data_IF_918170300478
#
_entry.id   IF_918170300478
#
_cell.length_a   1.000
_cell.length_b   1.000
_cell.length_c   1.000
_cell.angle_alpha   90.00
_cell.angle_beta   90.00
_cell.angle_gamma   90.00
#
_symmetry.space_group_name_H-M   'P 1'
#
loop_
_entity.id
_entity.type
_entity.pdbx_description
1 polymer ?
#
# COMPACT_ATOMS: atom_id res chain seq x y z
N UNK A 1 -37.53 4.38 63.64
CA UNK A 1 -37.53 4.50 62.24
C UNK A 1 -36.71 5.10 61.46
N UNK A 2 -35.32 4.44 60.91
CA UNK A 2 -34.05 4.58 60.90
C UNK A 2 -34.33 3.88 59.61
N UNK A 3 -34.03 5.32 58.67
CA UNK A 3 -34.36 4.83 56.73
C UNK A 3 -32.60 4.83 56.51
N UNK A 4 -32.29 3.36 55.72
CA UNK A 4 -31.64 3.01 54.97
C UNK A 4 -31.40 3.41 53.64
N UNK A 5 -30.63 4.52 52.92
CA UNK A 5 -30.31 4.56 51.85
C UNK A 5 -29.89 3.62 51.24
N UNK A 6 -30.53 3.07 50.09
CA UNK A 6 -30.23 2.28 49.19
C UNK A 6 -29.60 2.77 48.32
N UNK A 7 -28.02 2.99 48.69
CA UNK A 7 -27.22 2.66 47.20
C UNK A 7 -26.96 2.44 45.81
N UNK A 8 -27.49 2.79 45.01
CA UNK A 8 -27.62 1.99 43.61
C UNK A 8 -25.94 2.83 43.10
N UNK A 9 -25.32 1.44 43.10
CA UNK A 9 -24.13 0.64 42.72
C UNK A 9 -24.11 0.92 40.81
N UNK A 10 -23.85 1.87 40.30
CA UNK A 10 -23.39 2.00 38.32
C UNK A 10 -22.68 1.72 38.68
N UNK A 11 -22.23 0.31 37.67
CA UNK A 11 -21.33 -0.68 37.56
C UNK A 11 -20.42 -0.23 36.26
N UNK A 12 -19.76 1.34 35.73
CA UNK A 12 -19.62 1.34 34.15
C UNK A 12 -19.23 0.27 33.65
N UNK A 13 -19.44 -0.77 33.20
CA UNK A 13 -18.83 -1.81 32.32
C UNK A 13 -17.93 -0.78 30.87
N UNK A 14 -16.70 -0.17 31.12
CA UNK A 14 -15.59 0.32 30.13
C UNK A 14 -15.60 -0.78 29.11
N UNK A 15 -16.13 -0.59 27.92
CA UNK A 15 -15.67 -1.41 26.51
C UNK A 15 -14.75 -1.52 26.23
N UNK A 16 -13.25 -1.57 26.53
CA UNK A 16 -12.15 -1.24 25.61
C UNK A 16 -12.30 -1.60 24.06
N UNK A 17 -12.16 -0.83 23.60
CA UNK A 17 -12.34 -0.77 22.19
C UNK A 17 -10.77 -1.62 21.75
N UNK A 18 -11.32 -2.90 21.10
CA UNK A 18 -10.11 -3.26 20.77
C UNK A 18 -8.74 -2.79 19.57
N UNK A 19 -8.02 -2.03 20.54
CA UNK A 19 -6.58 -1.15 19.78
C UNK A 19 -6.00 -2.33 19.01
N UNK A 20 -5.51 -1.99 17.55
CA UNK A 20 -5.28 -2.34 17.00
C UNK A 20 -3.45 -2.42 17.49
N UNK A 21 -3.06 -3.81 17.32
CA UNK A 21 -1.62 -4.35 17.62
C UNK A 21 -0.29 -2.55 17.40
N UNK A 22 0.94 -3.08 18.00
CA UNK A 22 1.73 -2.30 17.45
C UNK A 22 2.51 -2.75 16.61
N UNK A 23 3.03 -4.45 16.72
CA UNK A 23 3.15 -5.24 16.26
C UNK A 23 2.35 -6.84 16.40
N UNK A 24 2.72 -7.12 14.93
CA UNK A 24 1.67 -8.69 15.11
C UNK A 24 2.88 -9.80 14.62
N UNK A 25 3.24 -11.05 15.37
CA UNK A 25 4.01 -12.23 14.68
C UNK A 25 3.46 -13.32 14.41
N UNK A 26 3.51 -14.18 13.00
CA UNK A 26 3.20 -15.62 13.59
C UNK A 26 3.44 -15.74 11.50
N UNK A 27 2.49 -16.99 11.48
CA UNK A 27 2.35 -17.44 10.59
C UNK A 27 1.00 -17.01 9.72
N UNK A 28 1.43 -15.84 8.67
CA UNK A 28 0.52 -15.47 7.92
C UNK A 28 -0.44 -16.31 7.01
N UNK A 29 -1.45 -15.76 6.60
CA UNK A 29 -2.24 -16.21 5.78
C UNK A 29 -2.38 -14.89 4.40
N UNK A 30 -2.11 -15.13 3.17
CA UNK A 30 -2.11 -14.12 2.14
C UNK A 30 -3.26 -14.21 1.61
N UNK A 31 -3.90 -12.96 1.66
CA UNK A 31 -5.44 -12.75 0.93
C UNK A 31 -5.07 -11.96 -0.25
N UNK A 32 -4.53 -11.29 -0.45
CA UNK A 32 -4.25 -10.70 -1.69
C UNK A 32 -2.57 -10.10 -1.79
N UNK A 33 -1.97 -9.21 -3.15
CA UNK A 33 -0.86 -8.89 -3.28
C UNK A 33 -0.02 -7.89 -2.45
N UNK A 34 -0.79 -7.22 -1.63
CA UNK A 34 -0.37 -6.57 -0.58
C UNK A 34 -0.93 -6.94 0.95
N UNK A 35 -2.31 -7.75 1.19
CA UNK A 35 -2.43 -7.87 2.64
C UNK A 35 -2.28 -9.62 2.98
N UNK A 36 -1.84 -9.56 4.05
CA UNK A 36 -1.57 -10.45 4.79
C UNK A 36 -2.39 -10.47 6.29
N UNK A 37 -2.72 -11.46 6.79
CA UNK A 37 -3.68 -12.43 8.46
C UNK A 37 -2.82 -12.52 9.39
N UNK A 38 -2.82 -12.11 9.97
CA UNK A 38 -1.74 -12.85 11.10
C UNK A 38 -2.61 -12.65 12.23
N UNK A 39 -2.62 -14.05 12.77
CA UNK A 39 -3.44 -14.04 14.15
C UNK A 39 -5.13 -13.49 14.37
N UNK A 40 -5.39 -13.38 13.28
CA UNK A 40 -6.48 -12.53 13.15
C UNK A 40 -6.63 -11.04 12.59
N UNK A 41 -5.24 -10.14 12.57
CA UNK A 41 -5.01 -8.86 12.17
C UNK A 41 -4.84 -8.50 10.68
N UNK A 42 -5.80 -8.13 10.00
CA UNK A 42 -5.56 -7.78 8.72
C UNK A 42 -4.09 -6.73 8.68
N UNK A 43 -3.49 -6.88 7.70
CA UNK A 43 -1.78 -6.55 7.63
C UNK A 43 -2.03 -5.95 6.43
N UNK A 44 -2.09 -4.63 5.87
CA UNK A 44 -2.06 -3.79 4.96
C UNK A 44 -0.43 -3.35 4.89
N UNK A 45 0.02 -3.89 3.63
CA UNK A 45 1.87 -3.57 3.31
C UNK A 45 1.37 -1.99 3.17
N UNK A 46 2.56 -1.14 4.23
CA UNK A 46 2.55 -0.25 4.08
C UNK A 46 3.60 0.55 2.77
N UNK A 47 3.44 1.37 2.51
CA UNK A 47 4.06 2.70 1.12
C UNK A 47 3.63 1.57 -0.58
N UNK A 48 3.34 0.67 -0.89
CA UNK A 48 2.93 -0.03 -1.67
C UNK A 48 1.88 -0.13 -2.42
N UNK A 49 1.54 -0.59 -3.30
CA UNK A 49 0.19 -1.39 -4.20
C UNK A 49 0.49 -2.26 -5.04
N UNK A 50 0.09 -3.77 -5.22
CA UNK A 50 0.18 -4.70 -5.65
C UNK A 50 -1.51 -4.94 -6.55
N UNK A 51 -0.75 -5.06 -8.04
CA UNK A 51 -2.72 -5.40 -8.62
C UNK A 51 -3.08 -6.24 -7.94
N UNK A 52 -4.52 -6.05 -8.11
CA UNK A 52 -5.76 -6.34 -7.47
C UNK A 52 -5.73 -7.69 -8.40
N UNK A 53 -6.64 -8.65 -6.87
CA UNK A 53 -6.68 -10.53 -7.75
C UNK A 53 -7.40 -10.30 -8.70
N UNK A 54 -8.12 -9.79 -9.17
CA UNK A 54 -8.78 -9.60 -10.51
C UNK A 54 -8.12 -9.49 -11.92
N UNK A 55 -7.16 -8.27 -11.83
CA UNK A 55 -6.68 -7.23 -12.51
C UNK A 55 -5.54 -8.54 -13.45
N UNK A 56 -5.92 -8.18 -14.50
CA UNK A 56 -5.31 -8.87 -15.64
C UNK A 56 -4.24 -7.79 -16.50
N UNK A 57 -3.36 -8.44 -16.69
CA UNK A 57 -2.11 -7.40 -17.44
C UNK A 57 -1.70 -8.19 -19.02
N UNK A 58 -0.66 -7.57 -19.39
CA UNK A 58 -0.25 -8.28 -20.92
C UNK A 58 1.59 -8.12 -20.72
N UNK A 59 1.62 -9.77 -20.95
CA UNK A 59 2.91 -10.28 -21.30
C UNK A 59 3.38 -11.07 -22.43
N UNK A 60 4.31 -10.63 -23.18
CA UNK A 60 4.66 -11.12 -24.42
C UNK A 60 2.91 -11.18 -25.24
N UNK A 61 2.44 -9.95 -25.35
CA UNK A 61 1.15 -10.03 -26.14
C UNK A 61 0.24 -10.78 -25.51
N UNK A 62 0.47 -11.84 -24.53
CA UNK A 62 -0.70 -12.57 -23.94
C UNK A 62 -1.45 -11.86 -22.55
N UNK A 63 -2.59 -11.83 -22.57
CA UNK A 63 -3.42 -11.59 -20.76
C UNK A 63 -3.30 -12.65 -20.11
N UNK A 64 -2.72 -12.05 -18.87
CA UNK A 64 -2.13 -12.42 -17.52
C UNK A 64 -2.95 -12.10 -16.39
N UNK A 65 -3.00 -13.16 -15.58
CA UNK A 65 -3.80 -12.58 -13.44
C UNK A 65 -2.90 -12.15 -13.01
N UNK A 66 -2.02 -10.77 -13.42
CA UNK A 66 -0.77 -10.47 -12.53
C UNK A 66 -1.31 -9.83 -11.25
N UNK A 67 -2.57 -9.91 -10.57
CA UNK A 67 -2.80 -10.08 -9.21
C UNK A 67 -2.81 -11.07 -8.89
N UNK A 68 -3.49 -11.92 -9.36
CA UNK A 68 -2.75 -13.81 -9.01
C UNK A 68 -1.39 -14.06 -8.60
N UNK A 69 -0.51 -13.60 -9.70
CA UNK A 69 0.56 -13.81 -9.64
C UNK A 69 1.63 -12.89 -8.58
N UNK A 70 1.27 -12.03 -8.03
CA UNK A 70 1.45 -10.60 -7.62
C UNK A 70 1.10 -11.67 -5.59
N UNK A 71 -0.01 -12.17 -5.52
CA UNK A 71 -0.58 -12.60 -4.17
C UNK A 71 0.26 -14.15 -4.33
N UNK A 72 0.18 -14.87 -5.20
CA UNK A 72 1.31 -15.95 -5.50
C UNK A 72 3.04 -16.25 -4.95
N UNK A 73 3.73 -14.96 -5.25
CA UNK A 73 4.92 -14.44 -5.26
C UNK A 73 5.11 -14.08 -3.46
N UNK A 74 3.92 -13.53 -2.90
CA UNK A 74 3.76 -12.88 -1.59
C UNK A 74 3.65 -14.58 -1.07
N UNK A 75 2.52 -15.42 -1.25
CA UNK A 75 2.26 -16.38 -0.48
C UNK A 75 3.60 -17.62 -0.44
N UNK A 76 4.58 -17.35 -1.90
CA UNK A 76 5.58 -18.27 -1.70
C UNK A 76 6.90 -17.44 -0.88
N UNK A 77 7.29 -16.60 -0.80
CA UNK A 77 7.84 -15.84 0.21
C UNK A 77 7.87 -16.34 1.44
N UNK A 78 6.54 -16.37 2.24
CA UNK A 78 6.40 -16.34 3.50
C UNK A 78 5.76 -17.37 3.80
N UNK A 79 5.74 -18.67 3.00
CA UNK A 79 5.02 -20.03 2.57
C UNK A 79 6.19 -20.95 4.19
N UNK A 80 5.37 -21.08 4.87
CA UNK A 80 5.90 -21.77 6.49
C UNK A 80 7.11 -21.21 7.29
N UNK A 81 6.29 -19.55 6.87
CA UNK A 81 7.80 -18.83 7.65
C UNK A 81 7.15 -18.27 8.73
N UNK A 82 7.54 -17.93 9.81
CA UNK A 82 7.10 -16.52 10.35
C UNK A 82 7.66 -15.11 10.10
N UNK A 83 6.46 -14.39 10.01
CA UNK A 83 6.21 -13.32 9.51
C UNK A 83 6.14 -12.17 11.06
N UNK A 84 6.67 -11.15 10.88
CA UNK A 84 6.64 -9.68 11.67
C UNK A 84 6.31 -8.89 10.95
N UNK A 85 5.09 -7.95 11.44
CA UNK A 85 4.88 -6.94 10.94
C UNK A 85 4.56 -6.25 12.12
N UNK A 86 5.41 -4.64 11.92
CA UNK A 86 5.66 -3.39 12.67
C UNK A 86 4.52 -2.44 12.10
N UNK A 87 3.75 -1.82 12.86
CA UNK A 87 2.46 -0.70 12.63
C UNK A 87 2.98 0.20 12.32
N UNK A 88 2.79 0.97 11.15
CA UNK A 88 2.71 2.31 10.70
C UNK A 88 1.86 3.59 11.05
N UNK A 89 0.75 2.52 11.13
CA UNK A 89 -0.57 3.31 11.17
C UNK A 89 -1.66 2.59 10.82
N UNK A 90 -2.89 3.04 11.19
CA UNK A 90 -4.02 2.22 11.03
C UNK A 90 -5.04 3.11 10.22
N UNK A 91 -5.44 2.33 9.09
CA UNK A 91 -6.49 2.74 8.18
C UNK A 91 -8.24 2.75 8.52
N UNK A 92 -8.72 3.59 8.20
CA UNK A 92 -10.10 3.80 8.43
C UNK A 92 -11.05 2.16 8.67
N UNK A 93 -10.53 1.56 7.92
CA UNK A 93 -10.97 0.04 8.03
C UNK A 93 -10.44 -0.81 9.21
N UNK A 94 -9.88 -0.30 10.15
CA UNK A 94 -9.49 -0.97 11.52
C UNK A 94 -8.32 -1.85 10.90
N UNK A 95 -7.61 -2.22 9.79
CA UNK A 95 -6.50 -2.91 9.93
C UNK A 95 -5.65 -2.07 9.78
N UNK A 96 -4.39 -2.63 10.37
CA UNK A 96 -2.51 -2.14 10.61
C UNK A 96 -2.45 -1.93 9.25
N UNK A 97 -1.92 -0.67 8.92
CA UNK A 97 -1.06 -0.35 7.75
C UNK A 97 0.58 -0.70 8.35
N UNK A 98 1.61 -1.41 7.83
CA UNK A 98 2.91 -2.15 8.51
C UNK A 98 3.74 -2.26 7.72
N UNK A 99 4.84 -2.40 8.00
CA UNK A 99 6.00 -3.15 7.30
C UNK A 99 6.36 -4.53 8.03
N UNK A 100 6.24 -5.42 7.00
CA UNK A 100 6.77 -6.54 7.17
C UNK A 100 7.70 -7.67 6.94
N UNK A 101 9.00 -8.15 7.67
CA UNK A 101 9.63 -8.95 7.53
C UNK A 101 9.51 -10.43 7.75
N UNK A 102 9.96 -11.25 6.75
CA UNK A 102 10.69 -12.38 6.97
C UNK A 102 11.86 -13.25 6.57
N UNK A 103 12.43 -13.79 7.75
CA UNK A 103 13.55 -14.29 7.64
C UNK A 103 14.97 -13.37 8.13
N UNK A 104 14.97 -11.96 7.74
CA UNK A 104 15.35 -10.91 7.86
C UNK A 104 15.12 -10.20 6.31
N UNK A 105 14.50 -10.56 5.30
CA UNK A 105 13.98 -10.18 3.97
C UNK A 105 12.83 -8.90 4.22
N UNK A 106 12.76 -7.85 4.00
CA UNK A 106 11.75 -6.29 4.26
C UNK A 106 10.59 -6.90 3.27
N UNK A 107 9.29 -7.21 3.29
CA UNK A 107 8.56 -7.67 2.44
C UNK A 107 8.22 -7.01 1.51
N UNK A 108 8.03 -5.91 1.89
CA UNK A 108 7.18 -4.92 1.06
C UNK A 108 8.37 -4.34 -0.19
N UNK A 109 9.48 -4.18 0.62
CA UNK A 109 10.99 -3.61 -0.88
C UNK A 109 10.82 -5.13 -1.23
N UNK A 110 11.02 -6.54 -0.75
CA UNK A 110 10.94 -7.27 -2.00
C UNK A 110 9.75 -7.43 -3.28
N UNK A 111 8.41 -7.35 -2.32
CA UNK A 111 7.48 -7.17 -3.61
C UNK A 111 7.74 -6.05 -4.66
N UNK A 112 8.59 -5.23 -4.17
CA UNK A 112 8.61 -4.16 -5.39
C UNK A 112 9.92 -4.15 -6.29
N UNK A 113 10.89 -4.76 -5.73
CA UNK A 113 11.87 -4.98 -6.10
C UNK A 113 11.68 -6.13 -7.39
N UNK A 114 11.02 -7.16 -7.08
CA UNK A 114 10.54 -8.06 -7.90
C UNK A 114 9.51 -7.89 -8.88
N UNK A 115 8.97 -6.86 -8.62
CA UNK A 115 8.30 -6.29 -9.46
C UNK A 115 6.69 -6.55 -9.15
N UNK A 116 6.39 -7.06 -8.51
CA UNK A 116 4.74 -7.13 -7.54
C UNK A 116 3.59 -6.34 -7.15
N UNK A 117 4.79 -5.30 -6.62
CA UNK A 117 3.70 -4.49 -6.36
C UNK A 117 4.44 -3.04 -6.82
N UNK A 118 3.92 -1.79 -6.67
CA UNK A 118 4.66 -0.59 -6.76
C UNK A 118 4.59 0.57 -5.33
N UNK A 119 5.29 1.45 -5.60
CA UNK A 119 5.40 2.32 -4.87
C UNK A 119 4.18 3.35 -5.07
N UNK A 120 3.57 2.83 -3.26
CA UNK A 120 2.23 4.02 -3.33
C UNK A 120 2.82 5.62 -2.97
N UNK A 121 3.09 6.24 -3.73
CA UNK A 121 3.93 7.78 -3.51
C UNK A 121 3.17 8.35 -2.39
N UNK A 122 1.54 8.36 -2.70
CA UNK A 122 0.43 9.62 -1.56
C UNK A 122 0.62 9.02 -0.44
N UNK A 123 0.91 7.56 -0.54
CA UNK A 123 0.76 7.21 1.24
C UNK A 123 2.43 6.10 1.70
N UNK A 124 3.12 7.06 1.04
CA UNK A 124 4.54 6.77 1.76
C UNK A 124 5.71 5.80 1.11
N UNK A 125 5.30 5.86 -0.22
CA UNK A 125 5.93 4.44 -0.79
C UNK A 125 6.82 5.08 -1.39
N UNK A 126 7.65 6.53 -1.37
CA UNK A 126 8.55 7.21 -1.77
C UNK A 126 10.03 5.85 -1.36
N UNK A 127 10.17 5.24 -0.36
CA UNK A 127 10.76 4.78 0.56
C UNK A 127 11.34 3.55 -0.60
N UNK A 128 10.07 3.32 -1.55
CA UNK A 128 10.58 1.82 -2.67
C UNK A 128 10.78 2.14 -3.85
N UNK A 129 10.78 3.33 -4.18
CA UNK A 129 11.33 4.23 -5.34
C UNK A 129 12.67 3.56 -6.14
N UNK A 130 13.72 3.42 -5.37
CA UNK A 130 15.07 2.73 -6.15
C UNK A 130 14.77 1.64 -6.75
N UNK A 131 13.74 0.64 -5.41
CA UNK A 131 13.50 -0.80 -5.60
C UNK A 131 12.73 -0.90 -7.17
N UNK A 132 11.80 -0.15 -7.31
CA UNK A 132 10.75 0.40 -8.34
C UNK A 132 11.22 0.35 -9.72
N UNK A 133 12.52 1.22 -9.86
CA UNK A 133 13.77 1.79 -11.07
C UNK A 133 14.26 0.42 -11.29
N UNK A 134 14.63 -0.51 -10.12
CA UNK A 134 15.32 -1.59 -10.54
C UNK A 134 14.47 -2.75 -11.17
N UNK A 135 13.26 -3.13 -10.62
CA UNK A 135 12.09 -3.74 -11.05
C UNK A 135 11.87 -3.32 -12.35
N UNK A 136 11.81 -1.95 -12.85
CA UNK A 136 11.33 -1.86 -14.10
C UNK A 136 12.27 -1.83 -15.44
N UNK A 137 14.00 -1.83 -14.74
CA UNK A 137 14.83 -1.48 -15.78
C UNK A 137 15.31 -3.40 -15.77
N UNK A 138 15.00 -4.12 -15.11
CA UNK A 138 14.94 -5.32 -15.18
C UNK A 138 13.78 -6.53 -15.40
N UNK A 139 12.93 -5.60 -16.28
CA UNK A 139 11.98 -6.19 -16.73
C UNK A 139 11.11 -6.95 -15.75
N UNK A 140 10.88 -6.82 -14.48
CA UNK A 140 10.15 -7.78 -13.50
C UNK A 140 9.02 -7.90 -13.25
N UNK A 141 8.54 -8.82 -13.11
CA UNK A 141 6.75 -8.72 -12.37
C UNK A 141 5.91 -7.68 -13.97
N UNK A 142 5.64 -7.14 -13.01
CA UNK A 142 4.45 -6.66 -14.28
C UNK A 142 5.48 -5.84 -14.53
N UNK A 143 5.97 -5.35 -14.96
CA UNK A 143 6.94 -4.37 -16.21
C UNK A 143 7.39 -4.95 -16.85
N UNK A 144 7.32 -6.75 -16.63
CA UNK A 144 7.69 -7.68 -17.87
C UNK A 144 6.45 -7.14 -19.14
N UNK A 145 5.71 -6.39 -19.22
CA UNK A 145 4.84 -6.09 -20.57
C UNK A 145 4.08 -4.65 -19.74
N UNK A 146 2.76 -4.57 -20.30
CA UNK A 146 1.51 -3.70 -20.26
C UNK A 146 1.34 -3.79 -18.91
N UNK A 147 0.64 -2.84 -18.40
CA UNK A 147 -0.30 -3.18 -17.02
C UNK A 147 -1.13 -1.82 -16.80
N UNK A 148 -1.77 -1.81 -16.12
CA UNK A 148 -3.04 -0.57 -15.41
C UNK A 148 -2.31 -0.43 -13.93
N UNK A 149 -1.78 0.68 -13.70
CA UNK A 149 -1.62 0.65 -12.19
C UNK A 149 -2.88 0.64 -10.96
N UNK A 150 -2.03 -0.71 -10.10
CA UNK A 150 -3.68 -0.87 -9.35
C UNK A 150 -4.32 -0.09 -9.17
N UNK A 151 -3.96 1.65 -8.98
CA UNK A 151 -5.32 2.86 -8.30
C UNK A 151 -5.74 2.79 -9.53
N UNK A 152 -5.02 3.16 -10.73
CA UNK A 152 -5.86 3.78 -11.63
C UNK A 152 -6.99 2.49 -12.18
N UNK A 153 -6.72 1.15 -11.94
CA UNK A 153 -7.32 -0.41 -12.00
C UNK A 153 -8.93 -0.37 -10.83
N UNK A 154 -8.46 -0.21 -9.79
CA UNK A 154 -9.74 0.75 -8.74
C UNK A 154 -10.30 1.22 -9.13
N UNK A 155 -10.39 2.83 -9.78
CA UNK A 155 -10.67 3.58 -10.30
C UNK A 155 -11.74 3.64 -11.86
N UNK A 156 -11.43 2.72 -12.67
CA UNK A 156 -11.53 2.32 -13.73
C UNK A 156 -13.16 1.86 -13.73
N UNK A 157 -14.60 2.03 -13.95
CA UNK A 157 -15.65 1.58 -14.43
C UNK A 157 -15.99 0.16 -14.93
N UNK A 158 -14.98 -0.22 -15.52
CA UNK A 158 -14.94 -0.62 -16.55
C UNK A 158 -14.17 -2.21 -16.34
N UNK A 159 -13.36 -2.33 -14.77
CA UNK A 159 -12.78 -3.16 -14.54
C UNK A 159 -14.17 -3.35 -13.50
N UNK A 160 -13.93 -5.19 -13.06
CA UNK A 160 -14.68 -5.71 -12.33
C UNK A 160 -14.34 -4.86 -10.91
N UNK A 161 -15.61 -4.90 -10.13
CA UNK A 161 -15.49 -4.94 -9.12
C UNK A 161 -14.43 -5.56 -7.79
N UNK A 162 -13.34 -4.69 -7.64
CA UNK A 162 -12.16 -5.56 -7.25
C UNK A 162 -12.59 -6.44 -5.90
N UNK A 163 -12.48 -7.74 -5.75
CA UNK A 163 -12.46 -8.68 -4.82
C UNK A 163 -11.32 -8.03 -4.14
N UNK A 164 -11.08 -7.00 -2.94
CA UNK A 164 -9.84 -7.20 -2.46
C UNK A 164 -10.33 -6.11 -1.38
N UNK A 165 -9.21 -5.78 -0.50
CA UNK A 165 -10.25 -5.47 0.99
C UNK A 165 -10.53 -4.00 0.82
N UNK A 166 -10.77 -3.31 1.13
CA UNK A 166 -11.11 -1.69 0.62
C UNK A 166 -9.96 -1.06 1.43
N UNK A 167 -9.15 -0.56 0.48
CA UNK A 167 -7.95 0.08 0.34
C UNK A 167 -8.70 1.60 0.99
N UNK A 168 -8.05 2.01 1.59
CA UNK A 168 -8.35 4.00 2.04
C UNK A 168 -8.49 4.53 1.04
N UNK A 169 -9.42 4.64 0.26
CA UNK A 169 -9.45 5.54 -0.38
C UNK A 169 -10.18 6.74 0.46
N UNK A 170 -8.82 7.47 0.98
CA UNK A 170 -9.05 8.62 1.42
C UNK A 170 -9.30 9.59 0.28
N UNK A 171 -10.29 9.97 -0.02
CA UNK A 171 -10.36 11.31 -0.56
C UNK A 171 -8.77 11.70 -0.96
N UNK A 172 -8.66 11.68 -1.91
CA UNK A 172 -7.00 12.71 -1.86
C UNK A 172 -7.01 14.33 -1.44
N UNK A 173 -6.53 14.97 -0.41
CA UNK A 173 -6.73 15.95 0.29
C UNK A 173 -7.34 16.92 -1.49
N UNK A 174 -7.71 17.66 -1.12
CA UNK A 174 -8.35 18.69 -1.96
C UNK A 174 -7.58 19.00 -2.38
N UNK A 175 -7.17 19.28 -4.01
CA UNK A 175 -5.68 19.02 -4.66
C UNK A 175 -5.28 21.21 -4.15
N UNK A 176 -4.06 21.03 -2.90
CA UNK A 176 -3.68 22.15 -3.52
C UNK A 176 -3.24 23.00 -4.50
N UNK A 177 -4.13 23.60 -5.22
CA UNK A 177 -4.17 24.17 -6.67
C UNK A 177 -3.03 25.22 -6.51
N UNK A 178 -2.71 25.80 -5.70
CA UNK A 178 -1.48 26.56 -5.78
C UNK A 178 0.02 26.18 -5.42
N UNK A 179 0.05 25.12 -5.44
CA UNK A 179 1.60 24.83 -5.16
C UNK A 179 2.43 24.81 -6.43
N UNK A 180 3.46 25.53 -6.68
CA UNK A 180 4.13 26.16 -7.88
C UNK A 180 5.83 25.12 -7.27
N UNK A 181 6.68 24.52 -7.87
CA UNK A 181 7.67 24.66 -7.41
C UNK A 181 8.56 25.20 -9.02
N UNK A 182 9.38 25.82 -8.74
CA UNK A 182 10.32 26.89 -9.53
C UNK A 182 11.38 25.71 -10.28
N UNK A 183 11.67 24.31 -9.63
CA UNK A 183 12.78 23.90 -10.08
C UNK A 183 13.10 22.38 -9.06
N UNK A 184 13.51 21.25 -10.05
CA UNK A 184 13.67 20.15 -8.98
C UNK A 184 14.25 20.33 -7.95
N UNK A 185 15.17 21.23 -7.58
CA UNK A 185 16.14 21.35 -6.38
C UNK A 185 15.18 21.53 -5.44
N UNK A 186 13.80 23.09 -5.57
CA UNK A 186 13.40 23.06 -4.77
C UNK A 186 12.09 21.42 -4.52
N UNK A 187 11.89 20.96 -5.47
CA UNK A 187 11.12 19.76 -5.16
C UNK A 187 11.32 18.57 -4.26
N UNK A 188 12.82 18.27 -4.56
CA UNK A 188 14.09 17.79 -3.60
C UNK A 188 13.99 17.97 -2.42
N UNK A 189 14.09 19.68 -1.98
CA UNK A 189 14.36 20.22 -0.82
C UNK A 189 12.53 19.99 0.04
N UNK A 190 11.71 20.07 -0.91
CA UNK A 190 10.14 20.12 0.00
C UNK A 190 10.15 18.51 0.36
N UNK A 191 11.13 17.33 -0.25
CA UNK A 191 10.52 15.56 0.14
C UNK A 191 9.89 15.68 -0.74
N UNK A 192 9.31 15.83 -2.26
CA UNK A 192 8.04 15.72 -3.03
C UNK A 192 8.78 15.07 -4.18
N UNK A 193 10.15 14.69 -4.04
CA UNK A 193 10.59 13.85 -5.37
C UNK A 193 10.45 12.98 -5.70
N UNK A 194 10.07 12.01 -6.35
CA UNK A 194 9.31 12.08 -7.84
C UNK A 194 8.11 13.27 -7.82
N UNK A 195 8.11 14.21 -8.15
CA UNK A 195 6.47 14.32 -8.55
C UNK A 195 5.82 13.66 -9.42
N UNK A 196 4.58 13.30 -9.58
CA UNK A 196 3.76 12.18 -10.36
C UNK A 196 2.78 13.47 -11.23
N UNK A 197 2.89 13.09 -12.31
CA UNK A 197 1.65 13.35 -13.61
C UNK A 197 0.19 13.44 -12.38
N UNK A 198 -0.40 14.98 -11.94
CA UNK A 198 -1.73 14.98 -11.17
C UNK A 198 -1.55 15.39 -9.85
N UNK A 199 -0.29 15.30 -9.13
CA UNK A 199 0.12 15.78 -8.10
C UNK A 199 0.22 17.43 -8.12
N UNK A 200 -0.34 18.13 -6.68
CA UNK A 200 0.14 19.52 -6.44
C UNK A 200 1.57 19.72 -6.74
N UNK A 201 1.57 20.75 -7.85
CA UNK A 201 3.15 21.40 -8.01
C UNK A 201 3.76 20.15 -9.33
N UNK A 202 3.37 19.35 -9.69
CA UNK A 202 3.57 18.31 -11.01
C UNK A 202 3.74 19.69 -11.97
N UNK A 203 4.46 19.84 -12.95
CA UNK A 203 4.28 20.32 -14.47
C UNK A 203 5.57 19.85 -15.04
N UNK A 204 4.80 19.51 -15.93
CA UNK A 204 5.37 19.26 -17.60
C UNK A 204 7.15 20.11 -17.47
N UNK A 205 7.13 21.07 -17.37
CA UNK A 205 8.67 21.78 -16.78
C UNK A 205 9.86 20.91 -15.91
N UNK A 206 9.00 19.87 -14.96
CA UNK A 206 10.08 19.65 -14.01
C UNK A 206 9.77 17.95 -14.63
N UNK A 207 9.26 17.69 -15.62
CA UNK A 207 9.33 16.50 -16.37
C UNK A 207 10.15 15.82 -17.20
N UNK A 208 11.20 16.34 -17.64
CA UNK A 208 12.20 16.28 -18.51
C UNK A 208 12.13 15.06 -19.96
N UNK A 209 12.01 13.95 -19.55
CA UNK A 209 11.50 13.26 -20.60
C UNK A 209 9.79 12.79 -20.58
N UNK A 210 8.66 13.12 -20.18
CA UNK A 210 7.70 13.59 -20.49
C UNK A 210 6.92 11.81 -19.94
N UNK A 211 7.94 11.26 -18.83
CA UNK A 211 6.93 9.86 -19.04
C UNK A 211 6.00 10.11 -17.62
N UNK A 212 5.78 11.08 -17.11
CA UNK A 212 4.39 11.57 -16.11
C UNK A 212 5.12 11.36 -14.87
N UNK A 213 6.86 11.77 -14.55
CA UNK A 213 7.55 11.68 -13.34
C UNK A 213 8.57 12.64 -13.22
N UNK A 214 8.00 13.75 -12.72
CA UNK A 214 8.89 14.99 -12.81
C UNK A 214 9.90 14.97 -11.76
N UNK A 215 11.37 15.52 -11.87
CA UNK A 215 12.36 15.43 -10.69
C UNK A 215 13.27 14.02 -10.31
N UNK A 216 13.02 13.16 -11.62
CA UNK A 216 13.87 11.96 -11.11
C UNK A 216 15.02 12.34 -10.98
#
# INVERSE_FOLDING_TARGET
MRSLPLLLVITLTSTAAAQVPASVTGIPTVTDGDTLVIRGVKVRLFGIDAPESSQQCIRAGKSYGCGREAAFALADLVRNKTVTCTRKDTDRYGRMVGVCTVGGTEINRWLVTQGWALPYLQYGGGVYSAAASQAKAARKGVYAGAFQNPWDYRKNPANPATAGTPRPVTPAPAPASNVTYPNCAAVRAAGKSPLLRGQPGYSTKLDRDGDGRACE
#
